data_IF_123929547436
#
_entry.id   IF_123929547436
#
_cell.length_a   1.000
_cell.length_b   1.000
_cell.length_c   1.000
_cell.angle_alpha   90.00
_cell.angle_beta   90.00
_cell.angle_gamma   90.00
#
_symmetry.space_group_name_H-M   'P 1'
#
loop_
_entity.id
_entity.type
_entity.pdbx_description
1 polymer ?
#
# COMPACT_ATOMS: atom_id res chain seq x y z
N UNK A 1 11.36 24.13 -45.92
CA UNK A 1 11.91 23.32 -44.37
C UNK A 1 11.56 24.01 -43.35
N UNK A 2 10.21 23.62 -42.85
CA UNK A 2 9.52 24.14 -41.38
C UNK A 2 9.26 22.62 -40.89
N UNK A 3 9.07 22.70 -39.43
CA UNK A 3 8.89 22.11 -38.10
C UNK A 3 9.50 21.84 -36.82
N UNK A 4 10.34 23.10 -36.36
CA UNK A 4 10.82 23.00 -34.89
C UNK A 4 10.26 23.00 -33.98
N UNK A 5 9.43 23.35 -33.99
CA UNK A 5 8.03 24.46 -33.12
C UNK A 5 7.46 23.50 -32.44
N UNK A 6 6.87 22.54 -33.43
CA UNK A 6 5.84 21.79 -33.28
C UNK A 6 6.18 20.70 -32.52
N UNK A 7 7.72 19.95 -32.66
CA UNK A 7 7.99 18.73 -32.02
C UNK A 7 8.37 19.41 -30.45
N UNK A 8 8.87 20.64 -30.10
CA UNK A 8 8.93 21.02 -28.60
C UNK A 8 7.72 21.33 -27.93
N UNK A 9 6.81 21.53 -28.81
CA UNK A 9 5.03 21.33 -27.79
C UNK A 9 4.62 20.76 -27.48
N UNK A 10 4.97 19.46 -28.81
CA UNK A 10 4.47 17.93 -28.10
C UNK A 10 5.20 17.24 -26.77
N UNK A 11 6.68 17.67 -26.73
CA UNK A 11 7.33 16.88 -25.80
C UNK A 11 7.31 17.76 -24.70
N UNK A 12 6.48 19.05 -24.26
CA UNK A 12 6.03 19.57 -23.14
C UNK A 12 4.62 18.99 -22.87
N UNK A 13 3.84 18.86 -23.54
CA UNK A 13 2.73 17.91 -23.51
C UNK A 13 2.50 16.79 -22.82
N UNK A 14 3.38 16.14 -23.86
CA UNK A 14 3.84 14.75 -23.04
C UNK A 14 4.62 15.21 -21.34
N UNK A 15 5.49 15.36 -21.57
CA UNK A 15 5.88 15.73 -19.53
C UNK A 15 4.84 16.13 -18.87
N UNK A 16 4.09 17.69 -18.96
CA UNK A 16 3.34 18.20 -18.55
C UNK A 16 2.03 16.61 -17.93
N UNK A 17 1.29 16.06 -18.71
CA UNK A 17 0.94 14.40 -18.83
C UNK A 17 1.54 13.42 -17.85
N UNK A 18 2.45 12.91 -17.93
CA UNK A 18 3.56 12.29 -16.92
C UNK A 18 3.68 13.02 -15.38
N UNK A 19 3.79 14.15 -15.25
CA UNK A 19 3.94 14.21 -13.87
C UNK A 19 2.47 14.69 -13.32
N UNK A 20 1.42 14.88 -14.13
CA UNK A 20 -0.14 14.37 -13.70
C UNK A 20 -0.16 13.33 -13.59
N UNK A 21 -0.21 12.01 -14.01
CA UNK A 21 0.02 10.81 -13.97
C UNK A 21 0.71 10.14 -12.74
N UNK A 22 2.04 11.05 -12.73
CA UNK A 22 2.66 10.49 -11.05
C UNK A 22 2.23 10.71 -9.95
N UNK A 23 1.42 11.96 -9.71
CA UNK A 23 0.51 12.50 -9.17
C UNK A 23 -0.62 11.81 -8.60
N UNK A 24 -1.33 11.44 -9.78
CA UNK A 24 -2.60 10.86 -9.55
C UNK A 24 -2.52 9.06 -9.08
N UNK A 25 -1.41 8.77 -9.48
CA UNK A 25 -1.08 7.54 -9.20
C UNK A 25 0.00 7.24 -7.93
N UNK A 26 0.41 7.43 -6.74
CA UNK A 26 1.29 7.56 -5.66
C UNK A 26 1.74 6.16 -5.77
N UNK A 27 2.76 5.62 -6.21
CA UNK A 27 3.77 4.09 -5.77
C UNK A 27 3.26 4.09 -4.45
N UNK A 28 2.69 3.01 -3.93
CA UNK A 28 2.49 2.99 -2.84
C UNK A 28 3.53 2.59 -2.16
N UNK A 29 4.44 3.24 -0.79
CA UNK A 29 5.51 2.99 -0.30
C UNK A 29 5.89 1.38 0.01
N UNK A 30 7.23 0.61 -0.41
CA UNK A 30 7.85 -0.30 -0.85
C UNK A 30 6.74 -1.21 0.31
N UNK A 31 6.51 -0.56 1.91
CA UNK A 31 6.22 -1.15 2.86
C UNK A 31 5.27 -1.60 3.50
N UNK A 32 3.83 -1.40 2.34
CA UNK A 32 2.60 -1.89 2.51
C UNK A 32 2.61 -3.33 2.83
N UNK A 33 2.95 -4.36 2.33
CA UNK A 33 2.93 -5.50 1.75
C UNK A 33 2.95 -6.23 2.79
N UNK A 34 3.47 -6.56 4.31
CA UNK A 34 3.74 -7.06 5.12
C UNK A 34 3.15 -6.50 6.19
N UNK A 35 2.42 -6.06 6.16
CA UNK A 35 1.81 -5.99 8.02
C UNK A 35 0.62 -7.35 7.78
N UNK A 36 1.80 -8.33 8.68
CA UNK A 36 1.66 -9.24 9.23
C UNK A 36 -0.03 -9.46 9.59
N UNK A 37 -0.98 -9.69 8.56
CA UNK A 37 -2.65 -9.85 9.02
C UNK A 37 -2.85 -11.28 9.28
N UNK A 38 -1.47 -12.31 9.38
CA UNK A 38 -1.79 -13.42 10.14
C UNK A 38 -2.75 -13.78 10.94
N UNK A 39 -3.73 -14.45 10.58
CA UNK A 39 -5.11 -14.73 11.06
C UNK A 39 -4.34 -15.32 12.60
N UNK A 40 -4.08 -15.07 13.89
CA UNK A 40 -3.94 -15.41 15.27
C UNK A 40 -5.12 -16.15 15.75
N UNK A 41 -4.38 -17.53 16.20
CA UNK A 41 -5.96 -17.94 16.85
C UNK A 41 -5.60 -18.55 18.52
N UNK A 42 -6.28 -18.01 19.12
CA UNK A 42 -6.37 -18.17 20.77
C UNK A 42 -5.53 -20.09 20.83
N UNK A 43 -5.35 -20.38 22.05
CA UNK A 43 -4.94 -21.90 21.73
C UNK A 43 -5.53 -22.40 22.83
N UNK A 44 -6.22 -21.23 23.92
CA UNK A 44 -7.34 -21.72 25.23
C UNK A 44 -8.85 -21.71 25.03
N UNK A 45 -9.28 -20.99 24.29
CA UNK A 45 -10.85 -20.60 23.61
C UNK A 45 -10.86 -20.49 22.36
N UNK A 46 -10.08 -20.69 21.69
CA UNK A 46 -10.07 -20.73 19.56
C UNK A 46 -10.93 -19.55 19.38
N UNK A 47 -10.58 -17.95 19.62
CA UNK A 47 -11.34 -16.82 19.16
C UNK A 47 -9.92 -16.72 18.08
N UNK A 48 -10.41 -16.38 17.43
CA UNK A 48 -9.60 -15.82 16.03
C UNK A 48 -9.32 -14.61 16.13
N UNK A 49 -8.57 -13.70 15.65
CA UNK A 49 -8.49 -12.37 15.11
C UNK A 49 -7.05 -12.16 14.36
N UNK A 50 -7.30 -10.93 13.45
CA UNK A 50 -6.41 -10.63 12.58
C UNK A 50 -5.08 -9.79 13.23
N UNK A 51 -4.82 -9.71 14.30
CA UNK A 51 -3.72 -9.07 15.18
C UNK A 51 -3.39 -10.05 16.38
N UNK A 52 -2.12 -10.14 16.80
CA UNK A 52 -1.41 -10.93 18.38
C UNK A 52 -1.94 -9.85 19.12
N UNK A 53 -2.83 -10.20 20.57
CA UNK A 53 -2.97 -9.74 21.27
C UNK A 53 -2.06 -10.49 22.55
N UNK A 54 -1.60 -9.27 23.16
CA UNK A 54 -0.48 -9.78 24.79
C UNK A 54 -1.64 -11.13 25.64
N UNK A 55 -2.62 -10.63 25.86
CA UNK A 55 -3.72 -11.47 26.11
C UNK A 55 -5.19 -11.68 25.02
N UNK A 56 -5.62 -12.67 25.41
CA UNK A 56 -6.60 -13.30 24.13
C UNK A 56 -8.02 -12.48 25.16
N UNK A 57 -8.97 -11.43 24.50
CA UNK A 57 -10.06 -11.30 24.94
C UNK A 57 -10.70 -11.45 25.28
N UNK A 58 -11.02 -12.95 25.10
CA UNK A 58 -12.04 -13.45 25.24
C UNK A 58 -12.69 -14.39 26.40
N UNK A 59 -11.04 -14.53 26.63
CA UNK A 59 -10.77 -15.76 27.89
C UNK A 59 -9.39 -15.34 28.77
N UNK A 60 -8.72 -14.05 28.13
CA UNK A 60 -8.04 -13.76 29.12
C UNK A 60 -6.51 -14.25 29.00
N UNK A 61 -6.24 -15.60 28.17
CA UNK A 61 -5.43 -16.05 28.43
C UNK A 61 -4.20 -16.13 27.46
N UNK A 62 -2.67 -15.76 28.47
CA UNK A 62 -1.76 -15.18 27.88
C UNK A 62 -1.23 -16.23 26.22
N UNK A 63 -1.31 -15.24 25.37
CA UNK A 63 -0.63 -15.65 23.95
C UNK A 63 0.71 -15.75 23.76
N UNK A 64 1.58 -16.95 24.02
CA UNK A 64 2.81 -16.93 23.71
C UNK A 64 3.11 -17.63 22.58
#
# INVERSE_FOLDING_TARGET
>A
MGAPKYDSIRRRIQADQRDKQARLNPKPPPNYAEVNTGEHTCAACGFRARYRYLRCPECGAAQK
#
